data_IF_594709463633
#
_entry.id   IF_594709463633
#
_cell.length_a   1.000
_cell.length_b   1.000
_cell.length_c   1.000
_cell.angle_alpha   90.00
_cell.angle_beta   90.00
_cell.angle_gamma   90.00
#
_symmetry.space_group_name_H-M   'P 1'
#
loop_
_entity.id
_entity.type
_entity.pdbx_description
1 polymer ?
#
# COMPACT_ATOMS: atom_id res chain seq x y z
N UNK A 1 10.89 -2.05 0.16
CA UNK A 1 11.37 -0.29 0.03
C UNK A 1 13.02 0.01 0.37
N UNK A 2 14.07 -0.82 0.07
CA UNK A 2 15.40 -0.65 0.35
C UNK A 2 15.76 0.36 1.77
N UNK A 3 15.40 -0.08 2.52
CA UNK A 3 15.41 0.54 3.90
C UNK A 3 14.87 2.51 3.84
N UNK A 4 14.98 2.84 2.56
CA UNK A 4 13.89 4.40 2.72
C UNK A 4 12.80 4.46 3.10
N UNK A 5 12.86 5.81 3.79
CA UNK A 5 11.36 6.34 4.81
C UNK A 5 10.03 5.87 3.15
N UNK A 6 8.81 5.27 3.84
CA UNK A 6 7.42 5.39 3.21
C UNK A 6 6.55 5.92 3.81
N UNK A 7 5.41 6.26 3.59
CA UNK A 7 4.26 6.85 4.32
C UNK A 7 2.93 6.04 3.45
N UNK A 8 2.24 5.04 4.82
CA UNK A 8 1.23 4.61 4.52
C UNK A 8 0.00 5.62 5.04
N UNK A 9 -1.12 5.64 4.21
CA UNK A 9 -2.42 6.13 3.87
C UNK A 9 -3.50 5.18 4.24
N UNK A 10 -4.36 4.75 4.89
CA UNK A 10 -5.06 3.55 5.07
C UNK A 10 -6.89 4.42 5.16
N UNK A 11 -7.36 3.91 4.17
CA UNK A 11 -8.93 4.61 4.25
C UNK A 11 -9.95 3.75 3.43
N UNK A 12 -11.18 4.17 4.03
CA UNK A 12 -12.34 3.65 3.37
C UNK A 12 -13.37 4.32 2.33
N UNK A 13 -13.66 3.61 1.13
CA UNK A 13 -14.53 4.30 0.21
C UNK A 13 -15.48 3.74 -0.42
N UNK A 14 -16.52 4.14 -0.68
CA UNK A 14 -17.72 3.00 -1.32
C UNK A 14 -17.57 3.51 -3.05
N UNK A 15 -17.47 2.04 -3.65
CA UNK A 15 -17.56 1.95 -4.99
C UNK A 15 -19.29 1.39 -5.35
N UNK A 16 -19.08 1.39 -6.93
CA UNK A 16 -20.94 0.67 -7.11
C UNK A 16 -20.79 -0.79 -6.71
N UNK A 17 -19.64 -1.24 -6.35
CA UNK A 17 -19.84 -2.61 -5.89
C UNK A 17 -19.51 -2.93 -4.58
N UNK A 18 -19.50 -1.98 -3.66
CA UNK A 18 -19.71 -2.11 -2.15
C UNK A 18 -18.29 -1.06 -1.83
N UNK A 19 -18.19 -0.99 -0.29
CA UNK A 19 -17.37 -0.66 0.45
C UNK A 19 -15.90 -1.03 0.19
N UNK A 20 -14.96 -0.27 -0.14
CA UNK A 20 -13.54 -0.53 -0.43
C UNK A 20 -12.84 -0.49 0.28
N UNK A 21 -11.36 -1.17 1.43
CA UNK A 21 -10.50 -0.64 1.72
C UNK A 21 -9.20 -0.44 1.30
N UNK A 22 -8.74 0.60 1.55
CA UNK A 22 -7.60 0.95 0.74
C UNK A 22 -6.08 1.37 1.75
N UNK A 23 -5.24 1.08 1.09
CA UNK A 23 -4.12 1.37 1.58
C UNK A 23 -2.81 1.49 0.39
N UNK A 24 -2.35 2.60 0.75
CA UNK A 24 -1.85 2.91 -0.18
C UNK A 24 0.05 3.55 0.50
N UNK A 25 0.75 2.94 -0.28
CA UNK A 25 2.23 3.15 0.30
C UNK A 25 3.06 3.40 -0.53
N UNK A 26 3.97 5.40 -0.23
CA UNK A 26 3.96 5.73 -0.90
C UNK A 26 5.24 6.31 -0.48
N UNK A 27 6.60 6.17 -1.20
CA UNK A 27 8.05 6.30 -1.60
C UNK A 27 8.51 7.41 -2.50
N UNK A 28 8.87 8.26 -1.54
CA UNK A 28 9.76 9.69 -2.34
C UNK A 28 11.32 9.09 -2.82
N UNK A 29 11.35 9.26 -4.28
CA UNK A 29 13.01 8.70 -4.25
C UNK A 29 13.12 9.45 -5.39
N UNK A 30 14.49 10.45 -5.39
CA UNK A 30 14.93 11.74 -5.91
C UNK A 30 13.66 12.70 -6.50
N UNK A 31 13.27 12.25 -7.46
CA UNK A 31 12.43 13.23 -8.13
C UNK A 31 11.38 12.29 -8.94
N UNK A 32 11.25 11.16 -8.35
CA UNK A 32 10.02 9.74 -8.28
C UNK A 32 9.31 9.75 -7.02
N UNK A 33 8.17 9.16 -7.61
CA UNK A 33 7.11 8.90 -6.61
C UNK A 33 6.49 7.56 -6.75
N UNK A 34 7.69 6.59 -6.19
CA UNK A 34 6.78 5.17 -6.02
C UNK A 34 5.32 5.21 -5.35
N UNK A 35 4.37 4.49 -5.65
CA UNK A 35 2.89 4.09 -4.69
C UNK A 35 2.41 2.93 -5.11
N UNK A 36 2.65 2.20 -4.09
CA UNK A 36 1.57 0.69 -3.94
C UNK A 36 0.06 0.60 -3.37
N UNK A 37 -0.82 0.24 -4.17
CA UNK A 37 -1.64 0.92 -3.88
C UNK A 37 -2.44 -0.99 -3.68
N UNK A 38 -2.75 -1.43 -2.37
CA UNK A 38 -3.94 -2.17 -2.00
C UNK A 38 -5.33 -1.68 -1.74
N UNK A 39 -6.39 -2.64 -2.67
CA UNK A 39 -7.46 -2.39 -2.59
C UNK A 39 -8.27 -3.89 -2.05
N UNK A 40 -9.13 -3.85 -1.26
CA UNK A 40 -9.43 -5.03 -0.69
C UNK A 40 -11.73 -4.58 -0.43
N UNK A 41 -12.24 -5.45 -1.56
CA UNK A 41 -13.41 -5.30 -1.21
C UNK A 41 -14.19 -5.51 0.36
N UNK A 42 -14.99 -5.12 1.12
CA UNK A 42 -15.06 -4.94 2.03
C UNK A 42 -14.42 -4.76 3.33
N UNK A 43 -13.56 -5.54 4.11
CA UNK A 43 -12.89 -5.41 5.02
C UNK A 43 -11.67 -5.85 4.86
N UNK A 44 -10.45 -5.36 5.05
CA UNK A 44 -9.08 -6.09 5.14
C UNK A 44 -8.81 -6.23 6.50
N UNK A 45 -8.36 -7.72 6.96
CA UNK A 45 -8.06 -8.23 8.14
C UNK A 45 -6.74 -8.01 8.45
N UNK A 46 -6.61 -7.10 9.71
CA UNK A 46 -4.83 -6.84 9.95
C UNK A 46 -3.98 -8.13 9.70
N UNK A 47 -4.19 -9.25 9.62
CA UNK A 47 -2.91 -10.57 8.73
C UNK A 47 -3.16 -10.74 7.84
N UNK A 48 -4.26 -10.38 6.97
CA UNK A 48 -3.99 -10.02 5.20
C UNK A 48 -3.29 -8.74 4.73
N UNK A 49 -3.51 -7.62 6.13
CA UNK A 49 -2.79 -6.15 5.50
C UNK A 49 -1.20 -6.14 6.14
N UNK A 50 -0.87 -7.16 7.14
CA UNK A 50 0.65 -7.50 7.40
C UNK A 50 1.21 -8.21 6.73
N UNK A 51 0.62 -9.20 5.76
CA UNK A 51 1.28 -10.29 4.96
C UNK A 51 0.81 -9.38 3.21
N UNK A 52 0.44 -8.30 3.33
CA UNK A 52 0.84 -7.19 2.20
C UNK A 52 1.41 -6.23 2.19
N UNK A 53 2.01 -5.46 3.27
CA UNK A 53 3.02 -4.51 3.69
C UNK A 53 4.34 -4.99 3.62
N UNK A 54 4.41 -6.61 4.15
CA UNK A 54 5.99 -7.65 4.10
C UNK A 54 6.27 -7.88 2.49
N UNK A 55 5.53 -7.92 1.54
CA UNK A 55 5.65 -7.98 -0.01
C UNK A 55 6.28 -6.24 -0.43
N UNK A 56 5.56 -5.52 0.17
CA UNK A 56 5.96 -3.71 -0.64
C UNK A 56 6.80 -3.69 -0.02
N UNK A 57 7.32 -3.82 1.22
CA UNK A 57 8.64 -3.00 1.92
C UNK A 57 9.71 -4.36 1.81
N UNK A 58 9.18 -6.12 0.92
CA UNK A 58 10.23 -6.40 0.39
C UNK A 58 10.93 -5.74 -0.76
N UNK A 59 10.02 -4.66 -1.48
CA UNK A 59 10.54 -4.41 -2.87
C UNK A 59 11.74 -3.36 -3.23
N UNK A 60 12.40 -3.98 -4.20
CA UNK A 60 13.90 -3.69 -4.04
C UNK A 60 13.72 -2.98 -5.86
N UNK A 61 13.72 -1.69 -5.80
CA UNK A 61 14.17 -1.11 -7.08
C UNK A 61 15.65 -1.53 -7.93
N UNK A 62 15.21 -1.79 -9.22
CA UNK A 62 16.74 -2.43 -9.96
C UNK A 62 17.13 -1.16 -10.41
N UNK A 63 18.60 -0.71 -10.12
CA UNK A 63 19.49 0.09 -9.97
C UNK A 63 19.26 0.62 -11.34
#
# INVERSE_FOLDING_TARGET
LDGEPARALEYTWRSTEGPMHQVVVMQVRGQRLLTFTVTAAGELREEQKTALLAVVESFKSAS
#
